data_IF_473594589799
#
_entry.id   IF_473594589799
#
_cell.length_a   1.000
_cell.length_b   1.000
_cell.length_c   1.000
_cell.angle_alpha   90.00
_cell.angle_beta   90.00
_cell.angle_gamma   90.00
#
_symmetry.space_group_name_H-M   'P 1'
#
loop_
_entity.id
_entity.type
_entity.pdbx_description
1 polymer ?
#
# COMPACT_ATOMS: atom_id res chain seq x y z
N UNK A 1 13.97 -24.74 18.20
CA UNK A 1 13.51 -26.36 18.54
C UNK A 1 14.32 -27.13 17.67
N UNK A 2 14.94 -27.72 17.64
CA UNK A 2 15.62 -29.07 16.77
C UNK A 2 15.08 -30.34 16.98
N UNK A 3 14.57 -31.61 16.30
CA UNK A 3 14.57 -32.60 16.22
C UNK A 3 15.43 -33.52 16.57
N UNK A 4 15.32 -34.29 17.57
CA UNK A 4 16.13 -35.45 18.14
C UNK A 4 16.60 -36.61 16.78
N UNK A 5 17.85 -37.20 17.11
CA UNK A 5 18.69 -38.10 16.68
C UNK A 5 18.22 -39.31 17.00
N UNK A 6 17.79 -39.94 16.25
CA UNK A 6 17.22 -41.46 16.80
C UNK A 6 18.89 -42.32 16.44
N UNK A 7 18.75 -43.12 17.23
CA UNK A 7 20.43 -44.41 17.08
C UNK A 7 19.83 -45.61 16.48
N UNK A 8 20.79 -46.00 16.11
CA UNK A 8 20.43 -48.01 15.62
C UNK A 8 20.04 -48.73 16.44
N UNK A 9 19.46 -49.88 15.84
CA UNK A 9 20.39 -50.88 16.14
C UNK A 9 19.66 -52.25 15.56
N UNK A 10 21.07 -53.39 15.75
CA UNK A 10 21.10 -55.08 15.47
C UNK A 10 21.59 -55.32 14.16
N UNK A 11 23.03 -55.31 14.28
CA UNK A 11 23.79 -56.38 14.23
C UNK A 11 23.27 -57.82 15.19
N UNK A 12 22.81 -58.72 14.73
CA UNK A 12 22.65 -60.30 15.69
C UNK A 12 22.57 -60.88 13.99
N UNK A 13 23.63 -61.63 13.63
CA UNK A 13 23.99 -63.06 14.16
C UNK A 13 23.29 -64.43 14.19
N UNK A 14 24.43 -65.41 13.36
CA UNK A 14 24.04 -66.72 13.19
C UNK A 14 23.46 -67.71 12.33
N UNK A 15 24.15 -68.56 11.56
CA UNK A 15 23.62 -69.29 10.58
C UNK A 15 24.37 -70.64 9.66
N UNK A 16 25.32 -70.79 10.59
CA UNK A 16 25.60 -72.25 10.12
C UNK A 16 25.70 -72.55 8.49
N UNK A 17 26.94 -73.46 8.41
CA UNK A 17 27.24 -74.64 7.63
C UNK A 17 26.42 -75.47 7.58
N UNK A 18 26.00 -76.99 6.71
CA UNK A 18 27.32 -77.73 6.14
C UNK A 18 26.97 -78.14 4.81
N UNK A 19 27.69 -79.07 3.91
CA UNK A 19 28.13 -79.52 3.44
C UNK A 19 28.54 -78.96 1.72
N UNK A 20 29.01 -80.00 0.56
CA UNK A 20 29.54 -81.18 0.42
C UNK A 20 30.77 -81.38 -0.30
N UNK A 21 31.60 -81.99 0.10
CA UNK A 21 32.71 -82.96 -0.52
C UNK A 21 32.79 -82.90 -2.31
N UNK A 22 33.75 -82.16 -2.66
CA UNK A 22 33.94 -82.73 -3.93
C UNK A 22 35.54 -83.69 -3.89
N UNK A 23 35.17 -84.52 -4.32
CA UNK A 23 36.38 -85.67 -4.18
C UNK A 23 36.47 -85.67 -6.08
N UNK A 24 37.48 -84.98 -6.09
CA UNK A 24 38.24 -85.06 -7.46
C UNK A 24 39.06 -85.99 -7.32
N UNK A 25 38.71 -87.52 -8.00
CA UNK A 25 39.57 -88.51 -8.37
C UNK A 25 40.08 -88.51 -9.40
N UNK A 26 41.62 -88.01 -9.87
CA UNK A 26 42.26 -88.49 -10.89
C UNK A 26 42.34 -89.70 -11.12
N UNK A 27 41.97 -90.19 -12.29
CA UNK A 27 41.86 -91.82 -12.74
C UNK A 27 42.48 -91.67 -14.19
N UNK A 28 44.00 -91.56 -13.96
CA UNK A 28 44.83 -91.30 -14.85
C UNK A 28 45.23 -92.95 -14.98
N UNK A 29 45.01 -93.02 -16.33
CA UNK A 29 45.60 -94.10 -17.41
C UNK A 29 46.94 -94.68 -17.29
N UNK A 30 47.54 -95.86 -16.63
CA UNK A 30 48.86 -96.41 -17.35
C UNK A 30 48.64 -97.77 -16.50
N UNK A 31 48.71 -99.32 -16.53
CA UNK A 31 50.01 -99.64 -17.88
C UNK A 31 50.81 -100.54 -16.88
N UNK A 32 50.64 -101.57 -17.65
CA UNK A 32 52.05 -103.07 -17.00
C UNK A 32 51.69 -103.82 -15.73
N UNK A 33 51.59 -104.75 -16.40
CA UNK A 33 52.65 -105.85 -15.53
C UNK A 33 52.86 -106.19 -14.41
N UNK A 34 51.61 -107.49 -13.90
CA UNK A 34 52.71 -108.06 -13.02
C UNK A 34 51.97 -109.74 -13.22
N UNK A 35 52.39 -110.69 -13.93
CA UNK A 35 54.16 -111.53 -13.45
C UNK A 35 53.70 -112.39 -12.36
N UNK A 36 53.31 -113.81 -12.60
CA UNK A 36 53.41 -114.99 -11.80
C UNK A 36 52.22 -115.92 -11.88
N UNK A 37 52.48 -117.29 -12.17
CA UNK A 37 53.44 -118.00 -12.06
C UNK A 37 53.21 -119.11 -13.85
N UNK A 38 54.62 -120.15 -14.04
CA UNK A 38 54.12 -121.04 -15.32
C UNK A 38 53.81 -122.39 -13.95
N UNK A 39 52.99 -122.93 -14.95
CA UNK A 39 52.64 -124.00 -14.35
C UNK A 39 52.67 -125.30 -15.84
N UNK A 40 53.26 -126.49 -15.22
CA UNK A 40 53.77 -127.60 -15.58
C UNK A 40 52.78 -128.36 -17.08
N UNK A 41 54.08 -128.60 -18.02
CA UNK A 41 53.38 -129.68 -19.26
C UNK A 41 52.97 -130.99 -18.91
N UNK A 42 52.03 -131.01 -19.00
CA UNK A 42 51.57 -132.99 -19.47
C UNK A 42 51.75 -132.97 -21.04
N UNK A 43 52.76 -134.05 -21.62
CA UNK A 43 52.81 -135.04 -22.27
C UNK A 43 51.81 -135.60 -23.53
N UNK A 44 52.20 -135.30 -24.69
CA UNK A 44 51.12 -135.72 -25.95
C UNK A 44 51.53 -137.53 -26.25
N UNK A 45 50.75 -137.90 -26.30
CA UNK A 45 50.34 -139.41 -26.19
C UNK A 45 48.20 -139.60 -26.25
N UNK A 46 48.43 -140.45 -27.65
CA UNK A 46 46.75 -140.87 -27.96
C UNK A 46 46.13 -139.69 -28.78
N UNK A 47 46.13 -139.47 -30.10
CA UNK A 47 46.28 -140.25 -31.42
C UNK A 47 45.37 -141.25 -31.28
N UNK A 48 44.00 -140.31 -32.35
CA UNK A 48 43.37 -140.71 -33.00
C UNK A 48 42.22 -141.70 -32.95
N UNK A 49 40.85 -141.36 -32.71
CA UNK A 49 40.03 -142.16 -32.98
C UNK A 49 38.44 -140.99 -32.79
N UNK A 50 37.56 -140.55 -34.23
CA UNK A 50 36.69 -139.46 -33.32
C UNK A 50 36.59 -138.49 -33.91
N UNK A 51 37.15 -137.96 -35.70
CA UNK A 51 37.05 -136.95 -36.24
C UNK A 51 35.50 -136.63 -36.65
N UNK A 52 34.50 -137.34 -36.25
CA UNK A 52 32.90 -137.07 -36.56
C UNK A 52 32.47 -136.45 -35.14
N UNK A 53 32.90 -136.98 -33.88
CA UNK A 53 32.73 -136.39 -32.71
C UNK A 53 33.08 -135.03 -32.71
N UNK A 54 34.72 -135.23 -33.08
CA UNK A 54 34.82 -133.32 -33.23
C UNK A 54 34.50 -132.38 -34.43
N UNK A 55 33.82 -132.72 -35.18
CA UNK A 55 32.68 -132.19 -36.11
C UNK A 55 31.62 -131.76 -35.39
N UNK A 56 30.90 -132.69 -35.04
CA UNK A 56 29.47 -132.49 -34.40
C UNK A 56 29.62 -131.30 -32.92
N UNK A 57 30.82 -131.62 -32.10
CA UNK A 57 31.17 -131.01 -31.20
C UNK A 57 31.26 -129.36 -31.66
N UNK A 58 32.56 -129.27 -32.69
CA UNK A 58 32.44 -127.82 -33.54
C UNK A 58 31.23 -127.29 -34.04
N UNK A 59 30.60 -128.34 -34.66
CA UNK A 59 28.75 -127.67 -35.15
C UNK A 59 28.18 -127.56 -33.91
N UNK A 60 28.12 -128.21 -32.95
CA UNK A 60 27.79 -127.23 -31.63
C UNK A 60 28.02 -126.46 -31.24
N UNK A 61 28.97 -126.06 -31.00
CA UNK A 61 29.80 -124.80 -30.49
C UNK A 61 29.70 -123.48 -31.42
N UNK A 62 29.97 -123.90 -32.92
CA UNK A 62 29.57 -122.91 -34.16
C UNK A 62 27.41 -122.44 -33.46
N UNK A 63 26.69 -123.20 -33.25
CA UNK A 63 25.53 -122.57 -32.58
C UNK A 63 25.19 -122.07 -31.65
N UNK A 64 26.21 -122.29 -30.61
CA UNK A 64 26.50 -121.38 -29.35
C UNK A 64 27.37 -120.64 -29.34
N UNK A 65 27.96 -120.40 -30.32
CA UNK A 65 28.33 -119.38 -30.59
C UNK A 65 27.83 -118.04 -31.33
N UNK A 66 26.97 -118.38 -32.07
CA UNK A 66 26.09 -118.03 -33.03
C UNK A 66 25.24 -117.88 -32.00
N UNK A 67 24.42 -117.98 -30.83
CA UNK A 67 23.48 -117.94 -30.12
C UNK A 67 24.43 -116.67 -29.08
N UNK A 68 25.57 -117.11 -28.35
CA UNK A 68 26.26 -116.10 -27.38
C UNK A 68 26.76 -114.76 -28.27
N UNK A 69 26.36 -114.85 -29.80
CA UNK A 69 26.45 -113.63 -30.22
C UNK A 69 25.04 -113.26 -30.96
N UNK A 70 24.05 -113.82 -30.83
CA UNK A 70 22.35 -113.48 -30.87
C UNK A 70 22.35 -113.06 -29.68
N UNK A 71 22.78 -113.37 -28.30
CA UNK A 71 22.14 -112.32 -27.01
C UNK A 71 23.07 -111.55 -26.90
N UNK A 72 24.33 -111.40 -26.99
CA UNK A 72 25.03 -110.39 -27.16
C UNK A 72 24.28 -109.23 -28.03
N UNK A 73 24.10 -109.04 -29.04
CA UNK A 73 23.53 -108.11 -29.99
C UNK A 73 22.17 -108.07 -29.24
N UNK A 74 21.38 -108.67 -28.38
CA UNK A 74 20.05 -108.20 -28.22
C UNK A 74 20.37 -107.63 -26.63
N UNK A 75 21.57 -108.46 -26.01
CA UNK A 75 22.42 -106.84 -24.76
C UNK A 75 22.46 -106.26 -25.18
N UNK A 76 23.00 -105.68 -26.58
CA UNK A 76 23.70 -104.34 -26.97
C UNK A 76 22.32 -103.70 -27.39
N UNK A 77 21.77 -103.74 -27.97
CA UNK A 77 20.48 -103.82 -28.72
C UNK A 77 19.61 -103.52 -27.39
N UNK A 78 19.71 -103.96 -26.53
CA UNK A 78 18.23 -103.92 -25.14
C UNK A 78 19.26 -102.13 -24.54
N UNK A 79 20.43 -102.20 -24.41
CA UNK A 79 21.70 -101.52 -23.77
C UNK A 79 21.45 -100.23 -25.03
N UNK A 80 21.64 -100.13 -25.84
CA UNK A 80 21.34 -98.77 -26.90
C UNK A 80 19.58 -97.97 -26.47
N UNK A 81 18.93 -98.83 -26.41
CA UNK A 81 17.38 -98.91 -26.37
C UNK A 81 17.05 -98.18 -25.16
N UNK A 82 18.01 -98.30 -24.17
CA UNK A 82 18.01 -97.53 -22.57
C UNK A 82 18.58 -96.47 -22.65
N UNK A 83 19.83 -96.10 -23.02
CA UNK A 83 20.86 -95.22 -23.52
C UNK A 83 19.94 -93.84 -24.68
N UNK A 84 19.03 -94.64 -25.41
CA UNK A 84 18.50 -93.57 -26.43
C UNK A 84 17.11 -93.09 -25.36
N UNK A 85 16.41 -93.84 -24.29
CA UNK A 85 15.79 -93.51 -23.65
C UNK A 85 16.07 -92.17 -22.33
N UNK A 86 16.98 -92.36 -21.82
CA UNK A 86 17.93 -91.26 -20.63
C UNK A 86 18.16 -90.39 -22.05
N UNK A 87 19.03 -90.33 -22.95
CA UNK A 87 19.21 -88.60 -23.32
C UNK A 87 17.72 -88.21 -24.67
N UNK A 88 16.87 -89.13 -24.49
CA UNK A 88 15.66 -88.10 -24.66
C UNK A 88 14.91 -87.54 -23.44
N UNK A 89 15.27 -88.33 -22.52
CA UNK A 89 14.91 -87.62 -21.24
C UNK A 89 15.89 -87.00 -20.90
N UNK A 90 16.64 -87.00 -20.97
CA UNK A 90 18.17 -85.52 -20.85
C UNK A 90 17.89 -84.45 -21.65
N UNK A 91 17.57 -84.89 -23.22
CA UNK A 91 17.05 -83.53 -23.68
C UNK A 91 16.11 -83.27 -23.27
N UNK A 92 14.77 -83.79 -23.21
CA UNK A 92 14.07 -83.04 -22.47
C UNK A 92 14.35 -82.13 -20.85
N UNK A 93 14.71 -82.55 -19.92
CA UNK A 93 15.43 -82.47 -18.55
C UNK A 93 16.17 -80.80 -19.07
N UNK A 94 16.87 -80.88 -20.48
CA UNK A 94 17.65 -79.93 -20.65
C UNK A 94 17.12 -78.90 -21.31
N UNK A 95 16.08 -78.77 -22.45
CA UNK A 95 15.07 -78.25 -23.01
C UNK A 95 13.95 -77.17 -21.77
N UNK A 96 13.73 -78.22 -20.58
CA UNK A 96 13.11 -77.97 -19.69
C UNK A 96 14.02 -76.10 -18.56
N UNK A 97 14.95 -77.08 -18.86
CA UNK A 97 16.29 -76.16 -17.67
C UNK A 97 16.14 -74.64 -18.88
N UNK A 98 16.49 -74.59 -20.05
CA UNK A 98 16.80 -73.46 -20.96
C UNK A 98 15.21 -72.72 -21.13
N UNK A 99 14.13 -73.07 -21.02
CA UNK A 99 12.91 -72.92 -20.87
C UNK A 99 12.75 -72.21 -19.54
N UNK A 100 13.55 -72.48 -18.74
CA UNK A 100 13.29 -71.80 -17.18
C UNK A 100 14.50 -70.77 -17.12
N UNK A 101 15.51 -71.38 -17.72
CA UNK A 101 16.35 -70.15 -18.01
C UNK A 101 16.07 -68.63 -18.57
N UNK A 102 14.91 -68.86 -19.99
CA UNK A 102 14.65 -67.88 -20.26
C UNK A 102 13.39 -67.39 -19.88
N UNK A 103 12.88 -68.07 -18.98
CA UNK A 103 11.55 -67.24 -18.45
C UNK A 103 12.36 -66.37 -16.79
N UNK A 104 13.10 -67.02 -16.52
CA UNK A 104 14.12 -66.12 -15.20
C UNK A 104 14.47 -64.81 -15.63
N UNK A 105 15.18 -64.90 -16.80
CA UNK A 105 15.90 -63.97 -17.58
C UNK A 105 14.49 -62.77 -18.17
N UNK A 106 13.31 -63.10 -18.53
CA UNK A 106 12.28 -62.61 -18.78
C UNK A 106 11.73 -61.83 -17.66
N UNK A 107 11.66 -62.38 -16.57
CA UNK A 107 11.18 -61.75 -15.10
C UNK A 107 12.39 -61.07 -14.94
N UNK A 108 13.58 -61.26 -14.65
CA UNK A 108 14.14 -60.23 -14.49
C UNK A 108 14.67 -58.78 -15.24
N UNK A 109 14.35 -58.95 -16.75
CA UNK A 109 14.41 -57.77 -17.28
C UNK A 109 13.00 -56.81 -16.68
N UNK A 110 11.89 -57.81 -16.66
CA UNK A 110 10.79 -56.96 -15.82
C UNK A 110 11.25 -56.33 -14.41
N UNK A 111 11.90 -56.86 -13.74
CA UNK A 111 12.25 -56.42 -12.60
C UNK A 111 12.67 -55.05 -12.70
N UNK A 112 14.04 -55.03 -13.71
CA UNK A 112 15.18 -54.07 -14.10
C UNK A 112 14.28 -53.11 -14.34
N UNK A 113 13.43 -52.78 -15.75
CA UNK A 113 12.56 -52.39 -16.14
C UNK A 113 11.43 -51.14 -14.73
N UNK A 114 10.84 -52.66 -13.67
CA UNK A 114 10.48 -51.85 -12.83
C UNK A 114 11.29 -50.96 -11.64
N UNK A 115 12.47 -51.20 -11.40
CA UNK A 115 13.46 -50.56 -10.83
C UNK A 115 13.86 -49.24 -10.93
N UNK A 116 14.05 -49.23 -12.77
CA UNK A 116 14.41 -48.22 -13.55
C UNK A 116 12.85 -47.13 -13.06
N UNK A 117 11.64 -47.54 -13.60
CA UNK A 117 10.56 -46.99 -13.60
C UNK A 117 10.82 -46.00 -11.79
N UNK A 118 10.10 -47.12 -10.91
CA UNK A 118 10.92 -46.51 -9.61
C UNK A 118 11.40 -45.39 -9.41
N UNK A 119 12.95 -45.89 -9.56
CA UNK A 119 14.05 -44.79 -9.20
C UNK A 119 13.41 -43.55 -10.31
N UNK A 120 13.02 -43.24 -11.32
CA UNK A 120 12.41 -42.33 -11.91
C UNK A 120 11.24 -41.41 -11.01
N UNK A 121 10.74 -42.39 -10.36
CA UNK A 121 9.26 -41.33 -9.36
C UNK A 121 10.35 -40.60 -8.39
N UNK A 122 11.70 -41.90 -7.91
CA UNK A 122 12.21 -41.09 -6.21
C UNK A 122 12.69 -39.85 -6.66
N UNK A 123 13.47 -39.79 -7.90
CA UNK A 123 14.19 -38.91 -8.92
C UNK A 123 13.00 -37.78 -8.79
N UNK A 124 11.82 -37.96 -9.44
CA UNK A 124 10.61 -37.25 -9.30
C UNK A 124 9.80 -36.59 -8.54
N UNK A 125 9.83 -37.61 -7.37
CA UNK A 125 9.42 -36.83 -6.05
C UNK A 125 10.29 -35.87 -5.42
N UNK A 126 12.12 -36.43 -5.72
CA UNK A 126 12.79 -35.61 -5.15
C UNK A 126 12.84 -34.19 -5.81
N UNK A 127 13.01 -34.05 -6.88
CA UNK A 127 12.68 -32.50 -7.99
C UNK A 127 11.38 -32.12 -7.12
N UNK A 128 10.16 -32.70 -6.89
CA UNK A 128 8.88 -31.89 -6.75
C UNK A 128 9.54 -31.52 -5.40
N UNK A 129 10.00 -32.39 -4.45
CA UNK A 129 10.01 -31.34 -3.28
C UNK A 129 11.27 -30.39 -3.00
N UNK A 130 11.80 -30.45 -3.50
CA UNK A 130 12.78 -29.19 -3.59
C UNK A 130 12.50 -27.87 -4.37
N UNK A 131 11.83 -28.12 -5.29
CA UNK A 131 10.60 -27.28 -6.16
C UNK A 131 9.66 -26.32 -5.32
N UNK A 132 8.61 -27.60 -4.41
CA UNK A 132 7.94 -26.98 -3.31
C UNK A 132 9.01 -26.25 -2.48
N UNK A 133 10.10 -26.91 -1.89
CA UNK A 133 10.93 -25.87 -0.48
C UNK A 133 11.00 -24.41 -1.71
N UNK A 134 11.80 -24.39 -2.62
CA UNK A 134 12.09 -23.03 -3.17
C UNK A 134 10.92 -21.91 -3.04
N UNK A 135 9.51 -22.57 -3.81
CA UNK A 135 8.54 -21.60 -3.76
C UNK A 135 8.11 -21.59 -2.36
N UNK A 136 8.06 -21.96 -1.42
CA UNK A 136 7.92 -21.64 0.38
C UNK A 136 8.47 -20.49 0.61
N UNK A 137 10.27 -20.77 0.48
CA UNK A 137 11.58 -20.01 0.66
C UNK A 137 10.98 -18.89 0.05
N UNK A 138 10.57 -18.65 -1.01
CA UNK A 138 10.44 -17.20 -2.12
C UNK A 138 9.25 -16.50 -1.40
N UNK A 139 7.94 -17.28 -0.68
CA UNK A 139 7.18 -16.71 -0.40
C UNK A 139 7.09 -16.26 0.60
N UNK A 140 7.79 -17.00 1.49
CA UNK A 140 8.11 -16.40 2.88
C UNK A 140 9.39 -14.67 2.45
N UNK A 141 10.11 -15.09 2.05
CA UNK A 141 11.09 -13.48 1.41
C UNK A 141 9.70 -12.66 1.20
N UNK A 142 8.69 -12.86 0.42
CA UNK A 142 7.97 -11.90 0.05
C UNK A 142 6.65 -11.51 1.02
N UNK A 143 6.60 -12.28 1.57
CA UNK A 143 5.96 -12.15 2.97
C UNK A 143 6.63 -11.28 3.75
N UNK A 144 8.01 -11.04 3.99
CA UNK A 144 8.60 -10.23 5.16
C UNK A 144 9.15 -9.00 4.11
N UNK A 145 9.20 -9.09 2.28
CA UNK A 145 9.11 -7.66 1.95
C UNK A 145 7.59 -7.11 2.29
N UNK A 146 6.86 -7.50 2.01
CA UNK A 146 5.46 -6.84 2.19
C UNK A 146 5.52 -6.29 3.71
N UNK A 147 5.59 -7.06 4.76
CA UNK A 147 5.62 -6.83 6.37
C UNK A 147 6.61 -5.30 6.46
N UNK A 148 7.44 -5.92 5.73
CA UNK A 148 8.95 -4.26 6.16
C UNK A 148 8.20 -3.20 5.36
N UNK A 149 7.66 -3.19 4.37
CA UNK A 149 6.66 -2.18 3.60
C UNK A 149 5.58 -1.54 3.97
N UNK A 150 5.19 -2.50 4.72
CA UNK A 150 3.92 -1.95 5.70
C UNK A 150 4.40 -1.06 6.99
N UNK A 151 5.64 -1.87 7.48
CA UNK A 151 5.86 -1.28 8.64
C UNK A 151 6.57 0.61 8.08
N UNK A 152 7.38 0.71 7.27
CA UNK A 152 7.97 1.95 6.55
C UNK A 152 6.49 2.77 6.84
N UNK A 153 5.47 2.04 5.73
CA UNK A 153 4.57 2.83 5.84
C UNK A 153 3.81 3.53 7.10
N UNK A 154 3.53 2.86 8.32
CA UNK A 154 3.22 2.55 9.82
C UNK A 154 4.21 3.78 10.14
N UNK A 155 4.97 3.25 10.28
CA UNK A 155 6.15 4.42 10.69
C UNK A 155 5.99 5.98 10.10
N UNK A 156 6.15 5.91 8.84
CA UNK A 156 5.60 7.35 7.90
C UNK A 156 4.69 7.93 8.72
N UNK A 157 3.10 7.36 8.14
CA UNK A 157 2.04 7.51 9.10
C UNK A 157 2.43 8.09 10.74
N UNK A 158 3.35 7.58 11.44
CA UNK A 158 3.53 7.68 13.02
C UNK A 158 3.95 9.33 12.74
N UNK A 159 5.24 9.17 12.48
CA UNK A 159 5.76 10.17 11.93
C UNK A 159 4.78 11.63 11.54
N UNK A 160 4.40 11.06 10.51
CA UNK A 160 3.13 12.39 9.75
C UNK A 160 2.12 12.71 11.36
N UNK A 161 1.61 11.84 11.57
CA UNK A 161 0.65 11.97 13.14
C UNK A 161 1.44 13.06 14.03
N UNK A 162 3.08 12.63 14.60
CA UNK A 162 3.88 13.31 15.23
C UNK A 162 3.36 14.86 14.51
N UNK A 163 4.16 15.22 13.30
CA UNK A 163 4.55 16.57 13.11
C UNK A 163 3.21 17.01 12.94
N UNK A 164 1.93 16.30 12.84
CA UNK A 164 0.55 17.17 13.10
C UNK A 164 0.69 17.65 14.18
N UNK A 165 0.77 16.73 15.74
CA UNK A 165 0.22 17.49 16.72
C UNK A 165 1.78 18.71 17.03
N UNK A 166 2.79 18.54 16.37
CA UNK A 166 3.78 19.70 16.49
C UNK A 166 3.12 20.96 15.78
N UNK A 167 1.91 20.93 15.40
CA UNK A 167 1.39 21.93 14.55
C UNK A 167 1.26 22.75 15.78
N UNK A 168 1.09 22.38 17.05
CA UNK A 168 1.29 23.34 18.00
C UNK A 168 2.26 24.60 17.79
N UNK A 169 3.10 24.74 17.25
CA UNK A 169 3.70 26.21 16.58
C UNK A 169 2.72 26.93 16.32
N UNK A 170 2.38 26.77 15.27
CA UNK A 170 1.09 27.58 14.90
C UNK A 170 0.36 28.18 15.75
N UNK A 171 -0.43 27.31 16.53
CA UNK A 171 -0.91 27.40 18.11
C UNK A 171 -0.59 28.71 18.44
N UNK A 172 0.93 28.07 18.89
CA UNK A 172 1.36 29.18 19.94
C UNK A 172 1.84 30.27 19.38
N UNK A 173 2.00 30.72 17.69
CA UNK A 173 2.36 31.77 16.96
C UNK A 173 0.88 32.87 17.21
N UNK A 174 -0.13 31.80 16.80
CA UNK A 174 -1.44 32.36 16.72
C UNK A 174 -2.35 33.11 18.67
N UNK A 175 -1.45 32.30 19.50
CA UNK A 175 -1.47 32.57 20.73
C UNK A 175 -0.74 33.89 21.07
N UNK A 176 0.49 33.63 21.14
CA UNK A 176 0.94 34.85 21.33
C UNK A 176 0.64 36.21 20.44
N UNK A 177 0.44 36.22 19.15
CA UNK A 177 -0.09 37.60 18.37
C UNK A 177 -1.33 37.80 19.19
N UNK A 178 -2.11 37.05 19.84
CA UNK A 178 -3.63 37.03 20.65
C UNK A 178 -3.25 38.29 21.36
N UNK A 179 -2.22 37.40 22.04
CA UNK A 179 -1.43 38.27 23.88
C UNK A 179 -0.76 39.56 23.21
N UNK A 180 -0.44 39.98 22.24
CA UNK A 180 -0.01 40.77 21.50
C UNK A 180 -1.19 42.13 21.60
N UNK A 181 -2.14 41.46 20.78
CA UNK A 181 -3.18 42.45 20.16
C UNK A 181 -4.00 42.73 21.68
N UNK A 182 -3.77 41.70 22.45
CA UNK A 182 -5.08 42.38 23.77
C UNK A 182 -3.98 43.39 24.61
N UNK A 183 -2.64 43.19 25.10
CA UNK A 183 -1.53 44.17 25.50
C UNK A 183 -1.92 45.44 24.88
N UNK A 184 -2.03 45.59 23.63
CA UNK A 184 -2.36 47.02 22.31
C UNK A 184 -3.60 47.46 22.83
N UNK A 185 -4.83 47.07 22.87
CA UNK A 185 -5.76 47.00 23.33
C UNK A 185 -6.06 47.37 24.77
N UNK A 186 -5.43 46.76 25.48
CA UNK A 186 -5.66 47.34 27.28
C UNK A 186 -4.99 48.95 26.84
N UNK A 187 -4.18 48.92 26.06
CA UNK A 187 -3.51 50.38 26.69
C UNK A 187 -4.23 51.29 25.51
N UNK A 188 -4.67 50.76 24.47
CA UNK A 188 -5.78 51.69 23.79
C UNK A 188 -6.90 52.26 24.99
N UNK A 189 -7.13 51.05 25.38
CA UNK A 189 -8.77 51.24 26.44
C UNK A 189 -8.44 52.35 27.80
N UNK A 190 -7.22 51.84 27.80
CA UNK A 190 -6.76 53.48 28.96
C UNK A 190 -6.35 54.19 28.78
N UNK A 191 -5.83 54.78 27.41
CA UNK A 191 -5.55 56.23 26.70
C UNK A 191 -6.79 56.36 26.56
N UNK A 192 -8.12 55.88 26.20
CA UNK A 192 -9.37 56.51 25.79
C UNK A 192 -9.94 56.87 26.73
N UNK A 193 -9.98 56.18 28.36
CA UNK A 193 -10.42 56.26 29.04
C UNK A 193 -9.61 57.85 29.76
N UNK A 194 -8.41 57.68 29.68
CA UNK A 194 -7.73 59.13 30.18
C UNK A 194 -8.16 60.06 29.10
N UNK A 195 -8.31 60.14 27.90
CA UNK A 195 -9.06 61.33 27.40
C UNK A 195 -10.03 61.87 27.49
N UNK A 196 -10.84 60.70 28.59
CA UNK A 196 -12.49 60.90 28.85
C UNK A 196 -12.12 61.60 29.42
N UNK A 197 -11.95 61.37 30.78
CA UNK A 197 -11.49 62.15 32.24
C UNK A 197 -10.95 63.51 31.77
N UNK A 198 -9.65 63.70 30.95
CA UNK A 198 -9.45 64.84 30.23
C UNK A 198 -10.25 66.00 29.83
N UNK A 199 -11.29 65.69 28.74
CA UNK A 199 -12.45 65.98 28.64
C UNK A 199 -13.26 66.61 29.64
N UNK A 200 -13.64 65.26 29.98
CA UNK A 200 -14.82 65.85 30.87
C UNK A 200 -14.44 66.91 32.36
N UNK A 201 -12.91 67.36 32.19
CA UNK A 201 -12.42 68.11 33.14
C UNK A 201 -12.48 69.46 32.48
N UNK A 202 -11.75 69.76 31.46
CA UNK A 202 -12.09 70.86 30.31
C UNK A 202 -13.17 70.97 30.28
N UNK A 203 -14.50 70.59 30.38
CA UNK A 203 -15.93 70.51 30.01
C UNK A 203 -16.06 71.57 31.61
N UNK A 204 -16.05 71.32 32.49
CA UNK A 204 -15.91 71.38 33.99
C UNK A 204 -15.25 73.03 34.34
N UNK A 205 -14.30 73.32 33.54
CA UNK A 205 -13.24 74.58 33.84
C UNK A 205 -14.07 75.56 32.75
N UNK A 206 -14.62 75.15 31.54
CA UNK A 206 -15.34 75.52 30.46
C UNK A 206 -16.75 75.83 31.18
N UNK A 207 -17.27 75.37 31.82
CA UNK A 207 -18.65 75.70 32.97
C UNK A 207 -17.91 76.78 33.76
N UNK A 208 -17.52 76.69 34.48
CA UNK A 208 -17.00 77.77 35.71
C UNK A 208 -16.47 79.03 35.16
N UNK A 209 -15.57 79.05 34.07
CA UNK A 209 -15.46 80.49 33.30
C UNK A 209 -16.46 80.93 32.46
N UNK A 210 -17.71 80.36 31.85
CA UNK A 210 -19.14 80.79 31.44
C UNK A 210 -19.23 81.27 32.99
N UNK A 211 -19.70 80.40 33.84
CA UNK A 211 -20.42 81.22 35.34
C UNK A 211 -19.73 82.41 35.88
N UNK A 212 -18.23 82.41 36.02
CA UNK A 212 -17.49 83.83 36.27
C UNK A 212 -17.47 84.72 35.14
N UNK A 213 -17.78 84.81 33.96
CA UNK A 213 -18.02 85.56 32.73
C UNK A 213 -19.44 86.15 33.02
N UNK A 214 -20.56 85.55 33.24
CA UNK A 214 -22.04 85.51 33.67
C UNK A 214 -22.12 86.38 34.98
N UNK A 215 -21.10 86.09 35.74
CA UNK A 215 -21.07 86.50 37.00
C UNK A 215 -20.73 88.65 37.12
N UNK A 216 -19.46 88.41 36.32
CA UNK A 216 -18.77 89.65 35.80
C UNK A 216 -19.53 90.49 34.86
N UNK A 217 -20.55 89.67 33.82
CA UNK A 217 -21.42 90.45 33.24
C UNK A 217 -22.51 91.15 33.84
N UNK A 218 -23.05 90.69 34.93
CA UNK A 218 -24.39 91.00 35.68
C UNK A 218 -23.39 92.07 37.15
N UNK A 219 -22.36 91.91 37.45
CA UNK A 219 -22.16 93.25 38.09
C UNK A 219 -21.29 94.15 37.43
N UNK A 220 -21.06 94.11 35.68
CA UNK A 220 -20.76 95.47 35.21
C UNK A 220 -22.49 95.97 35.01
N UNK A 221 -22.93 95.24 34.63
CA UNK A 221 -24.69 95.75 34.45
C UNK A 221 -24.96 96.06 35.59
N UNK A 222 -24.99 96.12 36.79
CA UNK A 222 -25.33 96.56 38.06
C UNK A 222 -24.79 98.03 38.17
N UNK A 223 -22.93 97.42 37.75
CA UNK A 223 -22.12 98.97 37.94
C UNK A 223 -22.64 99.90 37.22
N UNK A 224 -23.16 99.86 36.21
CA UNK A 224 -23.76 100.62 34.79
C UNK A 224 -25.07 101.44 35.44
N UNK A 225 -26.05 100.52 35.84
CA UNK A 225 -27.53 101.03 36.66
C UNK A 225 -27.02 102.35 37.30
N UNK A 226 -25.82 101.44 38.51
CA UNK A 226 -26.11 102.46 39.79
C UNK A 226 -24.66 103.76 39.03
N UNK A 227 -23.73 103.72 37.76
CA UNK A 227 -23.33 104.87 37.14
C UNK A 227 -24.37 105.81 36.71
N UNK A 228 -25.47 104.92 36.21
CA UNK A 228 -26.65 105.68 35.66
C UNK A 228 -27.41 106.55 36.51
N UNK A 229 -27.70 105.90 37.59
CA UNK A 229 -28.91 106.81 38.84
C UNK A 229 -27.46 107.57 39.23
N UNK A 230 -26.29 107.52 39.68
CA UNK A 230 -25.54 108.44 40.15
C UNK A 230 -25.43 109.71 38.78
N UNK A 231 -25.54 109.46 37.65
CA UNK A 231 -25.24 110.66 36.45
C UNK A 231 -26.89 111.30 36.46
N UNK A 232 -27.93 110.49 36.95
CA UNK A 232 -28.87 110.79 36.75
C UNK A 232 -29.38 111.76 38.29
N UNK A 233 -28.61 111.39 38.97
CA UNK A 233 -28.85 112.45 40.10
C UNK A 233 -27.64 113.62 40.46
N UNK A 234 -26.48 113.21 39.41
CA UNK A 234 -25.58 114.10 39.60
C UNK A 234 -26.05 115.72 38.60
N UNK A 235 -26.78 114.96 37.03
CA UNK A 235 -27.57 115.43 36.34
C UNK A 235 -28.87 116.45 36.37
N UNK A 236 -29.65 115.59 37.70
CA UNK A 236 -30.41 116.74 38.43
C UNK A 236 -29.91 117.98 39.88
N UNK A 237 -28.82 117.80 40.40
CA UNK A 237 -28.02 118.09 41.09
C UNK A 237 -27.36 119.55 40.21
N UNK A 238 -26.95 119.20 38.84
CA UNK A 238 -26.49 119.90 38.07
C UNK A 238 -27.75 120.92 37.57
N UNK A 239 -28.77 120.17 37.40
CA UNK A 239 -29.95 121.03 36.67
C UNK A 239 -31.05 122.08 37.66
N UNK A 240 -30.50 121.48 39.19
CA UNK A 240 -30.95 122.27 40.20
C UNK A 240 -30.15 123.33 40.47
N UNK A 241 -28.40 123.13 40.51
CA UNK A 241 -27.86 124.14 40.76
C UNK A 241 -27.46 125.02 39.37
N UNK A 242 -28.44 124.76 38.08
CA UNK A 242 -28.22 125.53 36.93
C UNK A 242 -29.88 126.55 37.29
N UNK A 243 -30.91 125.83 38.28
CA UNK A 243 -31.87 126.57 38.35
C UNK A 243 -31.22 127.35 39.18
N UNK A 244 -31.00 126.81 40.12
CA UNK A 244 -30.08 128.47 41.58
C UNK A 244 -29.06 128.82 40.88
N UNK A 245 -28.38 128.91 39.68
CA UNK A 245 -27.95 129.68 38.99
C UNK A 245 -28.54 130.79 37.77
N UNK A 246 -29.31 130.04 37.40
CA UNK A 246 -30.44 130.43 36.62
C UNK A 246 -31.46 131.98 37.42
N UNK A 247 -31.08 131.33 38.97
CA UNK A 247 -32.41 133.08 39.81
C UNK A 247 -31.09 133.20 40.49
N UNK A 248 -29.33 132.99 40.37
CA UNK A 248 -28.40 133.55 40.88
C UNK A 248 -28.18 134.91 39.29
N UNK A 249 -28.17 135.09 38.61
CA UNK A 249 -27.73 134.76 36.76
C UNK A 249 -28.58 135.76 36.33
N UNK A 250 -29.55 136.58 37.08
CA UNK A 250 -29.90 137.92 37.15
C UNK A 250 -29.40 139.21 37.73
N UNK A 251 -28.25 139.18 38.20
CA UNK A 251 -27.05 139.72 38.60
C UNK A 251 -25.69 139.23 38.08
N UNK A 252 -25.66 140.63 37.14
CA UNK A 252 -24.04 140.39 37.20
C UNK A 252 -23.74 140.01 35.54
N UNK A 253 -23.85 140.30 34.67
CA UNK A 253 -23.26 140.63 33.43
C UNK A 253 -21.75 140.90 33.62
N UNK A 254 -20.72 140.65 32.80
CA UNK A 254 -19.72 141.12 32.58
C UNK A 254 -18.05 140.80 32.52
N UNK A 255 -17.94 140.39 31.15
CA UNK A 255 -16.69 140.76 30.50
C UNK A 255 -15.44 139.70 30.64
N UNK A 256 -14.53 139.04 29.99
CA UNK A 256 -14.24 139.21 28.67
C UNK A 256 -13.42 138.11 28.36
N UNK A 257 -13.01 137.06 27.28
CA UNK A 257 -12.08 137.20 26.24
C UNK A 257 -10.54 136.93 25.98
N UNK A 258 -10.31 135.68 25.85
CA UNK A 258 -9.89 135.77 24.44
C UNK A 258 -9.09 134.42 24.10
N UNK A 259 -9.06 133.51 23.56
CA UNK A 259 -9.28 133.66 21.77
C UNK A 259 -9.20 132.28 20.99
N UNK A 260 -9.79 131.91 20.55
CA UNK A 260 -9.39 131.79 18.69
C UNK A 260 -8.47 130.19 18.39
N UNK A 261 -8.53 129.54 17.79
CA UNK A 261 -9.15 129.72 16.52
C UNK A 261 -8.98 128.21 15.52
N UNK A 262 -10.03 128.29 14.97
CA UNK A 262 -10.09 127.37 13.44
C UNK A 262 -9.07 125.37 13.24
N UNK A 263 -9.90 125.16 12.76
CA UNK A 263 -9.40 124.33 11.38
C UNK A 263 -9.58 122.37 11.71
N UNK A 264 -10.78 121.69 11.27
CA UNK A 264 -10.66 120.52 11.08
C UNK A 264 -9.70 119.85 9.42
N UNK A 265 -9.54 119.20 8.86
CA UNK A 265 -9.27 117.66 9.19
C UNK A 265 -8.21 116.90 8.64
N UNK A 266 -7.62 116.08 8.62
CA UNK A 266 -7.42 114.67 7.67
C UNK A 266 -6.09 114.05 9.06
N UNK A 267 -6.35 112.55 8.90
CA UNK A 267 -5.84 111.36 9.40
C UNK A 267 -4.14 111.21 8.83
N UNK A 268 -3.04 110.66 9.35
CA UNK A 268 -3.14 109.71 9.18
C UNK A 268 -2.26 108.89 10.31
N UNK A 269 -2.20 106.92 10.13
CA UNK A 269 -1.01 106.53 10.80
C UNK A 269 -0.41 106.11 12.22
N UNK A 270 -0.20 105.44 12.29
CA UNK A 270 -0.09 104.08 12.83
C UNK A 270 -0.49 102.97 13.47
N UNK A 271 -0.03 101.74 13.55
CA UNK A 271 0.19 100.72 14.01
C UNK A 271 -0.35 100.49 15.50
N UNK A 272 -1.12 99.67 15.98
CA UNK A 272 -0.93 98.16 16.42
C UNK A 272 -1.99 97.46 15.99
N UNK A 273 -2.11 96.18 14.88
CA UNK A 273 -2.84 94.87 15.17
C UNK A 273 -4.20 94.78 15.39
N UNK A 274 -5.30 95.84 14.84
CA UNK A 274 -6.20 94.84 15.24
C UNK A 274 -6.35 93.49 13.76
N UNK A 275 -6.73 92.50 14.70
CA UNK A 275 -7.51 91.24 13.59
C UNK A 275 -8.34 90.88 14.28
N UNK A 276 -9.34 91.79 13.98
CA UNK A 276 -11.15 91.45 14.05
C UNK A 276 -11.25 90.28 13.14
N UNK A 277 -10.84 89.09 13.22
CA UNK A 277 -11.56 87.94 12.66
C UNK A 277 -13.17 87.95 12.54
N UNK A 278 -13.92 88.02 11.37
CA UNK A 278 -15.22 88.50 11.04
C UNK A 278 -15.81 86.81 11.34
N UNK A 279 -16.71 86.63 11.78
CA UNK A 279 -17.64 85.85 12.61
C UNK A 279 -17.97 85.05 11.12
N UNK A 280 -16.65 83.71 11.08
CA UNK A 280 -17.94 82.99 10.34
C UNK A 280 -17.30 81.44 10.83
N UNK A 281 -17.88 81.24 12.28
CA UNK A 281 -18.51 79.89 13.35
C UNK A 281 -19.55 79.19 12.80
N UNK A 282 -20.66 79.23 11.13
CA UNK A 282 -21.06 77.99 11.08
C UNK A 282 -20.55 76.91 10.18
N UNK A 283 -19.21 76.51 10.22
CA UNK A 283 -18.44 75.20 9.62
C UNK A 283 -18.00 74.67 10.25
N UNK A 284 -17.75 74.98 11.56
CA UNK A 284 -17.04 73.63 12.24
C UNK A 284 -17.78 72.62 12.54
N UNK A 285 -18.63 72.55 12.91
CA UNK A 285 -19.96 71.56 13.43
C UNK A 285 -20.08 70.51 11.80
N UNK A 286 -20.05 71.40 11.03
CA UNK A 286 -20.01 70.50 9.41
C UNK A 286 -18.93 69.68 9.25
N UNK A 287 -17.90 69.92 9.56
CA UNK A 287 -16.20 69.42 9.40
C UNK A 287 -16.36 68.25 10.36
N UNK A 288 -17.12 68.07 11.61
CA UNK A 288 -17.22 67.31 12.68
C UNK A 288 -18.10 65.92 12.47
N UNK A 289 -19.03 66.77 12.23
CA UNK A 289 -20.80 65.78 11.16
C UNK A 289 -19.87 65.08 9.74
N UNK A 290 -18.82 65.54 8.72
CA UNK A 290 -18.68 65.23 7.51
C UNK A 290 -17.38 63.92 8.06
N UNK A 291 -16.51 64.12 9.25
CA UNK A 291 -15.83 63.10 9.82
C UNK A 291 -16.74 61.81 10.37
N UNK A 292 -17.62 62.31 11.09
CA UNK A 292 -17.89 61.18 11.47
C UNK A 292 -18.93 60.11 10.43
N UNK A 293 -19.38 61.02 9.51
CA UNK A 293 -20.28 60.20 8.12
C UNK A 293 -19.16 59.51 7.77
N UNK A 294 -17.73 59.91 7.13
CA UNK A 294 -16.70 59.26 6.97
C UNK A 294 -16.51 57.46 7.22
N UNK A 295 -16.39 57.84 8.73
CA UNK A 295 -16.16 56.94 9.53
C UNK A 295 -17.23 55.89 9.12
N UNK A 296 -18.06 56.03 9.45
CA UNK A 296 -19.58 55.20 8.96
C UNK A 296 -19.43 54.49 7.91
N UNK A 297 -19.45 55.33 6.41
CA UNK A 297 -18.67 55.06 5.04
C UNK A 297 -18.44 53.87 5.18
N UNK A 298 -16.76 54.32 5.92
CA UNK A 298 -15.36 53.35 6.22
C UNK A 298 -16.30 52.13 6.41
N UNK A 299 -16.47 52.38 8.07
CA UNK A 299 -17.26 50.98 8.85
C UNK A 299 -17.84 49.81 7.47
N UNK A 300 -18.89 51.01 6.91
CA UNK A 300 -19.49 49.94 5.73
C UNK A 300 -19.60 49.59 4.69
N UNK A 301 -18.08 49.66 4.09
CA UNK A 301 -17.54 49.34 3.17
C UNK A 301 -16.11 48.15 3.51
N UNK A 302 -16.11 48.57 4.83
CA UNK A 302 -14.60 47.38 5.56
C UNK A 302 -15.96 46.03 5.51
N UNK A 303 -17.63 46.36 6.46
CA UNK A 303 -18.23 45.26 6.00
C UNK A 303 -18.58 44.43 5.17
N UNK A 304 -18.48 45.55 4.43
CA UNK A 304 -19.37 45.09 2.53
C UNK A 304 -17.50 44.15 2.40
N UNK A 305 -16.72 44.77 2.62
CA UNK A 305 -15.13 43.80 2.19
C UNK A 305 -15.04 42.80 2.51
N UNK A 306 -15.59 42.28 4.11
CA UNK A 306 -15.90 40.92 4.35
C UNK A 306 -16.47 39.98 3.97
N UNK A 307 -18.09 40.64 3.76
CA UNK A 307 -19.04 40.01 3.15
C UNK A 307 -18.41 39.12 1.70
N UNK A 308 -17.85 40.23 0.83
CA UNK A 308 -17.61 39.61 -0.66
C UNK A 308 -16.23 38.28 -0.45
N UNK A 309 -15.79 38.89 0.81
CA UNK A 309 -14.73 38.13 0.71
C UNK A 309 -15.23 36.37 1.31
N UNK A 310 -16.15 36.59 2.43
CA UNK A 310 -16.52 35.27 3.22
C UNK A 310 -17.66 34.92 1.37
N UNK A 311 -18.27 35.50 0.41
CA UNK A 311 -19.43 34.79 -0.29
C UNK A 311 -18.72 34.31 -1.33
N UNK A 312 -17.12 35.00 -1.65
CA UNK A 312 -15.79 34.26 -2.62
C UNK A 312 -15.10 32.93 -1.99
N UNK A 313 -15.06 32.57 -0.43
CA UNK A 313 -14.69 31.71 -0.33
C UNK A 313 -15.55 30.60 0.07
N UNK A 314 -17.02 30.48 -0.06
CA UNK A 314 -18.61 29.82 0.27
C UNK A 314 -18.05 29.72 -1.37
N UNK A 315 -18.09 30.21 -2.13
CA UNK A 315 -18.27 29.94 -3.93
C UNK A 315 -16.98 29.02 -4.41
N UNK A 316 -15.87 29.16 -4.05
CA UNK A 316 -14.85 28.31 -4.00
C UNK A 316 -15.21 26.71 -3.22
N UNK A 317 -15.65 27.07 -2.13
CA UNK A 317 -15.65 25.94 -1.66
C UNK A 317 -16.59 24.84 -2.37
N UNK A 318 -18.02 25.77 -2.53
CA UNK A 318 -19.21 24.83 -3.44
C UNK A 318 -18.47 24.08 -4.68
N UNK A 319 -17.49 25.22 -5.51
CA UNK A 319 -16.86 24.29 -6.89
C UNK A 319 -15.81 23.30 -5.97
N UNK A 320 -15.38 23.31 -5.23
CA UNK A 320 -14.66 22.21 -4.49
C UNK A 320 -15.35 21.29 -4.57
N UNK A 321 -16.47 21.32 -3.75
CA UNK A 321 -18.10 20.22 -3.80
C UNK A 321 -18.26 19.57 -4.50
N UNK A 322 -18.56 20.30 -5.44
CA UNK A 322 -18.84 20.13 -7.05
C UNK A 322 -18.34 19.28 -7.82
N UNK A 323 -16.68 19.83 -7.61
CA UNK A 323 -15.73 18.86 -8.81
C UNK A 323 -15.25 17.61 -7.87
N UNK A 324 -15.64 17.60 -6.87
CA UNK A 324 -15.23 16.38 -6.02
C UNK A 324 -16.86 15.36 -6.02
N UNK A 325 -17.96 16.17 -5.96
CA UNK A 325 -19.03 15.09 -6.34
C UNK A 325 -18.81 14.52 -7.87
N UNK A 326 -18.53 15.59 -8.62
CA UNK A 326 -18.50 14.92 -10.33
C UNK A 326 -17.36 13.62 -10.33
N UNK A 327 -15.97 13.69 -9.76
CA UNK A 327 -14.87 12.89 -9.70
C UNK A 327 -16.04 11.92 -9.03
N UNK A 328 -16.33 11.53 -7.51
CA UNK A 328 -16.90 10.45 -7.25
C UNK A 328 -18.12 9.81 -8.22
N UNK A 329 -18.62 10.15 -8.70
CA UNK A 329 -19.89 9.86 -9.93
C UNK A 329 -19.21 9.25 -10.98
N UNK A 330 -18.17 10.47 -11.51
CA UNK A 330 -17.29 9.16 -12.64
C UNK A 330 -16.66 8.20 -11.80
N UNK A 331 -16.29 7.94 -11.18
CA UNK A 331 -15.66 6.69 -10.25
C UNK A 331 -16.17 5.50 -10.13
N UNK A 332 -18.02 6.11 -9.68
CA UNK A 332 -18.82 5.01 -9.39
C UNK A 332 -19.37 4.60 -10.74
N UNK A 333 -19.19 5.14 -11.89
CA UNK A 333 -19.68 4.51 -13.30
C UNK A 333 -18.47 3.79 -13.39
N UNK A 334 -17.33 4.08 -13.30
CA UNK A 334 -16.26 3.19 -13.87
C UNK A 334 -16.58 2.05 -13.52
N UNK A 335 -16.27 1.71 -11.83
CA UNK A 335 -16.88 0.96 -10.75
C UNK A 335 -17.90 -0.34 -11.57
N UNK A 336 -18.91 0.53 -11.92
CA UNK A 336 -20.45 -0.35 -12.07
C UNK A 336 -19.72 -0.95 -13.45
N UNK A 337 -19.07 0.04 -14.36
CA UNK A 337 -18.62 -0.71 -15.66
C UNK A 337 -17.55 -1.97 -15.57
N UNK A 338 -16.94 -1.95 -14.56
CA UNK A 338 -15.57 -2.67 -14.28
C UNK A 338 -16.36 -4.00 -13.84
N UNK A 339 -17.52 -3.94 -13.54
CA UNK A 339 -17.93 -5.12 -12.52
C UNK A 339 -18.71 -5.49 -13.82
N UNK A 340 -19.65 -5.09 -14.85
CA UNK A 340 -20.21 -5.53 -15.94
C UNK A 340 -18.96 -6.41 -16.38
N UNK A 341 -17.94 -5.44 -17.20
CA UNK A 341 -16.94 -6.73 -17.30
C UNK A 341 -16.59 -7.80 -16.72
N UNK A 342 -16.40 -7.98 -15.67
CA UNK A 342 -16.09 -8.83 -14.72
C UNK A 342 -17.02 -10.09 -15.27
N UNK A 343 -18.36 -9.35 -14.50
CA UNK A 343 -19.72 -10.44 -14.70
C UNK A 343 -19.78 -10.80 -16.32
N UNK A 344 -19.55 -9.80 -17.54
CA UNK A 344 -19.70 -10.70 -18.61
C UNK A 344 -18.38 -11.68 -18.86
N UNK A 345 -16.96 -11.61 -18.46
CA UNK A 345 -16.48 -12.67 -18.96
C UNK A 345 -16.30 -13.72 -17.92
N UNK A 346 -16.87 -13.88 -16.86
CA UNK A 346 -17.57 -15.00 -15.69
C UNK A 346 -18.45 -15.86 -16.26
N UNK A 347 -19.33 -15.17 -17.10
CA UNK A 347 -20.76 -15.56 -17.89
C UNK A 347 -20.19 -16.22 -19.31
N UNK A 348 -19.43 -15.78 -19.96
CA UNK A 348 -18.41 -16.25 -20.92
C UNK A 348 -17.64 -17.81 -20.73
N UNK A 349 -17.41 -17.34 -19.51
CA UNK A 349 -15.98 -18.43 -19.16
C UNK A 349 -17.36 -20.00 -18.97
N UNK A 350 -18.35 -19.51 -18.03
CA UNK A 350 -19.25 -20.32 -17.46
C UNK A 350 -20.26 -21.05 -18.52
N UNK A 351 -20.65 -20.67 -19.70
CA UNK A 351 -20.68 -20.63 -20.75
C UNK A 351 -20.32 -21.80 -22.21
N UNK A 352 -18.56 -21.40 -22.10
CA UNK A 352 -18.03 -22.24 -22.76
C UNK A 352 -17.38 -23.79 -21.86
N UNK A 353 -17.55 -23.98 -20.55
CA UNK A 353 -17.51 -24.97 -19.73
C UNK A 353 -18.67 -25.70 -19.59
N UNK A 354 -19.99 -24.93 -20.58
CA UNK A 354 -21.43 -25.61 -20.43
C UNK A 354 -21.20 -26.46 -21.75
N UNK A 355 -21.17 -25.67 -23.01
CA UNK A 355 -20.70 -25.68 -23.93
C UNK A 355 -19.46 -27.44 -24.21
N UNK A 356 -18.49 -27.52 -23.80
CA UNK A 356 -17.59 -28.54 -23.16
C UNK A 356 -18.21 -30.01 -22.68
N UNK A 357 -18.93 -29.73 -21.28
CA UNK A 357 -20.01 -30.63 -20.75
C UNK A 357 -20.93 -30.82 -21.48
N UNK A 358 -21.54 -30.66 -22.41
CA UNK A 358 -22.30 -30.88 -23.63
C UNK A 358 -22.04 -31.57 -24.77
N UNK A 359 -20.89 -31.15 -24.72
CA UNK A 359 -20.21 -31.88 -25.99
C UNK A 359 -19.60 -33.20 -25.18
N UNK A 360 -19.19 -33.53 -23.94
CA UNK A 360 -18.35 -34.67 -23.39
C UNK A 360 -19.96 -35.62 -22.90
N UNK A 361 -21.24 -35.00 -22.55
CA UNK A 361 -22.17 -36.06 -22.76
C UNK A 361 -22.95 -36.74 -23.82
N UNK A 362 -22.88 -35.74 -24.79
CA UNK A 362 -22.97 -36.25 -26.45
C UNK A 362 -22.27 -37.15 -26.96
N UNK A 363 -20.97 -37.11 -26.55
CA UNK A 363 -19.79 -37.98 -27.17
C UNK A 363 -19.88 -39.11 -26.29
N UNK A 364 -20.11 -38.85 -24.78
CA UNK A 364 -20.07 -40.40 -24.28
C UNK A 364 -21.39 -41.34 -24.81
N UNK A 365 -22.53 -40.67 -25.27
CA UNK A 365 -24.09 -41.53 -26.00
C UNK A 365 -23.93 -41.87 -27.22
N UNK A 366 -22.75 -41.06 -27.87
CA UNK A 366 -23.27 -41.96 -29.35
C UNK A 366 -22.71 -43.50 -29.59
N UNK A 367 -22.53 -43.83 -28.20
CA UNK A 367 -22.50 -45.70 -28.39
C UNK A 367 -23.42 -46.24 -27.68
N UNK A 368 -24.58 -45.59 -27.37
CA UNK A 368 -26.08 -45.93 -27.14
C UNK A 368 -27.52 -45.58 -28.15
N UNK A 369 -27.82 -46.44 -28.78
CA UNK A 369 -28.77 -46.10 -29.38
C UNK A 369 -30.23 -45.28 -28.69
N UNK A 370 -30.19 -43.96 -28.02
CA UNK A 370 -31.16 -43.54 -27.87
C UNK A 370 -31.36 -41.88 -28.19
N UNK A 371 -32.40 -42.23 -28.44
CA UNK A 371 -33.69 -40.95 -28.92
C UNK A 371 -33.04 -39.63 -28.58
N UNK A 372 -32.95 -38.80 -29.25
CA UNK A 372 -32.43 -37.21 -29.42
C UNK A 372 -33.52 -36.50 -28.65
N UNK A 373 -33.53 -36.35 -27.28
CA UNK A 373 -34.22 -35.54 -26.43
C UNK A 373 -33.73 -34.66 -26.35
N UNK A 374 -34.67 -33.20 -26.67
CA UNK A 374 -34.68 -31.74 -26.14
C UNK A 374 -33.41 -31.28 -25.44
N UNK A 375 -32.65 -30.50 -25.75
CA UNK A 375 -31.36 -29.69 -25.38
C UNK A 375 -32.00 -28.99 -24.29
N UNK A 376 -32.09 -29.86 -22.86
CA UNK A 376 -32.31 -29.32 -21.65
C UNK A 376 -30.49 -28.43 -21.33
N UNK A 377 -31.00 -26.99 -21.38
CA UNK A 377 -30.23 -26.27 -20.93
C UNK A 377 -29.54 -27.20 -19.71
N UNK A 378 -27.67 -27.25 -19.58
CA UNK A 378 -27.10 -27.15 -18.13
C UNK A 378 -27.42 -25.90 -17.55
N UNK A 379 -28.39 -26.20 -16.37
CA UNK A 379 -28.37 -25.12 -15.58
C UNK A 379 -26.78 -24.78 -14.68
N UNK A 380 -26.14 -23.57 -14.50
CA UNK A 380 -25.55 -23.46 -13.85
C UNK A 380 -25.35 -24.26 -12.41
N UNK A 381 -26.37 -24.23 -11.81
CA UNK A 381 -26.36 -24.31 -10.25
C UNK A 381 -26.02 -25.85 -10.30
N UNK A 382 -25.79 -27.02 -11.69
CA UNK A 382 -25.50 -28.61 -11.72
C UNK A 382 -24.35 -28.88 -12.05
N UNK A 383 -23.34 -27.54 -11.80
CA UNK A 383 -21.80 -27.85 -11.82
C UNK A 383 -21.20 -28.16 -11.01
N UNK A 384 -20.86 -29.32 -10.81
CA UNK A 384 -19.65 -30.34 -10.47
C UNK A 384 -19.08 -29.77 -9.57
N UNK A 385 -18.39 -29.66 -8.69
CA UNK A 385 -16.82 -28.67 -7.68
C UNK A 385 -16.06 -28.95 -9.22
N UNK A 386 -15.21 -29.68 -10.10
CA UNK A 386 -14.63 -29.75 -10.94
C UNK A 386 -14.80 -29.30 -12.17
N UNK A 387 -16.04 -28.89 -12.47
CA UNK A 387 -16.68 -28.16 -13.70
C UNK A 387 -16.43 -26.15 -12.99
N UNK A 388 -16.52 -25.97 -11.83
CA UNK A 388 -16.32 -24.83 -10.97
C UNK A 388 -15.02 -24.83 -11.40
N UNK A 389 -14.03 -25.84 -10.71
CA UNK A 389 -12.46 -25.50 -10.69
C UNK A 389 -11.94 -25.20 -12.23
N UNK A 390 -12.60 -25.27 -12.79
CA UNK A 390 -12.40 -25.34 -14.44
C UNK A 390 -12.47 -23.91 -15.33
N UNK A 391 -13.90 -24.13 -14.61
CA UNK A 391 -14.63 -22.17 -14.58
C UNK A 391 -13.20 -21.47 -14.15
N UNK A 392 -13.14 -21.29 -13.14
CA UNK A 392 -12.04 -20.79 -12.16
C UNK A 392 -10.65 -20.38 -13.28
N UNK A 393 -9.93 -21.63 -13.43
CA UNK A 393 -8.82 -21.72 -14.35
C UNK A 393 -9.01 -20.86 -15.36
N UNK A 394 -10.14 -21.28 -16.23
CA UNK A 394 -10.05 -20.67 -17.17
C UNK A 394 -10.74 -19.15 -17.43
N UNK A 395 -11.15 -18.38 -16.26
CA UNK A 395 -11.18 -17.12 -15.60
C UNK A 395 -9.82 -16.71 -15.33
N UNK A 396 -8.91 -17.24 -14.70
CA UNK A 396 -7.43 -16.63 -14.12
C UNK A 396 -6.42 -16.60 -15.39
N UNK A 397 -6.69 -17.53 -16.97
CA UNK A 397 -5.78 -18.20 -17.47
C UNK A 397 -6.15 -16.67 -18.50
N UNK A 398 -7.65 -15.76 -17.80
CA UNK A 398 -7.45 -14.63 -19.14
C UNK A 398 -6.71 -13.74 -18.14
N UNK A 399 -5.77 -12.64 -19.45
CA UNK A 399 -4.72 -11.92 -18.46
C UNK A 399 -5.78 -10.23 -18.40
N UNK A 400 -6.71 -10.11 -18.77
CA UNK A 400 -7.76 -9.16 -18.36
C UNK A 400 -8.10 -8.93 -17.15
N UNK A 401 -8.86 -10.70 -16.73
CA UNK A 401 -9.03 -10.81 -15.52
C UNK A 401 -8.37 -10.07 -14.59
N UNK A 402 -6.86 -10.59 -14.74
CA UNK A 402 -6.26 -10.64 -13.73
C UNK A 402 -5.47 -9.18 -13.82
N UNK A 403 -5.68 -8.64 -14.60
CA UNK A 403 -5.65 -6.85 -14.71
C UNK A 403 -6.15 -6.56 -13.87
N UNK A 404 -8.02 -6.82 -14.02
CA UNK A 404 -8.75 -5.96 -13.34
C UNK A 404 -8.86 -6.39 -11.98
N UNK A 405 -8.71 -7.19 -11.72
CA UNK A 405 -8.65 -8.23 -10.33
C UNK A 405 -6.94 -7.86 -9.50
N UNK A 406 -6.55 -7.30 -10.26
CA UNK A 406 -5.07 -6.67 -10.05
C UNK A 406 -5.14 -5.17 -9.49
N UNK A 407 -5.83 -4.47 -10.63
CA UNK A 407 -6.56 -2.87 -10.02
C UNK A 407 -7.19 -2.42 -9.20
N UNK A 408 -7.97 -3.88 -8.47
CA UNK A 408 -8.77 -3.54 -7.13
C UNK A 408 -8.11 -4.42 -6.11
N UNK A 409 -7.07 -5.32 -6.12
CA UNK A 409 -6.45 -5.66 -5.05
C UNK A 409 -5.06 -4.86 -4.54
N UNK A 410 -4.88 -3.70 -5.86
CA UNK A 410 -3.70 -3.19 -5.77
C UNK A 410 -4.18 -1.47 -5.99
N UNK A 411 -5.34 -0.67 -6.15
CA UNK A 411 -5.88 0.47 -6.58
C UNK A 411 -4.36 1.70 -6.57
N UNK A 412 -3.85 1.88 -7.67
CA UNK A 412 -2.90 2.92 -8.10
C UNK A 412 -3.11 3.64 -6.85
N UNK A 413 -1.84 3.68 -5.90
CA UNK A 413 -1.61 5.21 -4.95
C UNK A 413 -1.78 6.37 -5.72
N UNK A 414 -2.72 6.77 -5.57
CA UNK A 414 -2.82 8.11 -6.43
C UNK A 414 -1.64 9.07 -6.11
N UNK A 415 -1.04 9.37 -7.18
CA UNK A 415 0.20 10.58 -6.99
C UNK A 415 0.32 11.81 -6.37
N UNK A 416 -1.22 11.82 -6.02
CA UNK A 416 -1.71 13.60 -6.09
C UNK A 416 -1.62 13.85 -4.40
N UNK A 417 -1.00 12.52 -3.61
CA UNK A 417 -0.21 13.16 -2.57
C UNK A 417 1.55 13.52 -2.09
N UNK A 418 1.73 13.33 -3.64
CA UNK A 418 3.36 13.25 -4.11
C UNK A 418 3.73 14.60 -4.33
N UNK A 419 3.07 15.22 -5.29
CA UNK A 419 3.22 16.23 -6.16
C UNK A 419 3.07 17.78 -5.38
N UNK A 420 2.10 17.90 -4.16
CA UNK A 420 2.12 19.25 -4.13
C UNK A 420 3.57 19.29 -2.74
N UNK A 421 4.25 18.24 -2.38
CA UNK A 421 5.22 18.55 -1.13
C UNK A 421 6.39 19.10 -2.01
N UNK A 422 6.81 18.85 -3.18
CA UNK A 422 7.50 19.23 -4.01
C UNK A 422 7.51 20.76 -4.72
N UNK A 423 6.88 21.54 -5.02
CA UNK A 423 6.36 22.45 -4.91
C UNK A 423 6.50 23.51 -3.93
N UNK A 424 6.45 23.07 -2.70
CA UNK A 424 6.70 23.92 -1.50
C UNK A 424 8.01 24.44 -1.14
N UNK A 425 9.35 23.73 -1.95
CA UNK A 425 10.73 23.46 -1.45
C UNK A 425 11.34 24.22 -2.32
N UNK A 426 10.72 25.17 -3.33
CA UNK A 426 11.50 25.55 -4.94
C UNK A 426 11.26 27.14 -4.61
N UNK A 427 10.82 27.76 -3.99
CA UNK A 427 10.46 28.96 -3.81
C UNK A 427 11.42 30.09 -2.97
N UNK A 428 12.48 29.32 -2.23
CA UNK A 428 13.65 29.90 -1.17
C UNK A 428 15.21 30.37 -2.16
N UNK A 429 15.22 31.46 -2.95
CA UNK A 429 15.73 31.74 -3.81
C UNK A 429 17.11 32.03 -3.09
N UNK A 430 17.88 31.68 -2.77
CA UNK A 430 19.77 32.27 -2.41
C UNK A 430 20.04 33.80 -2.48
N UNK A 431 19.20 34.68 -2.31
CA UNK A 431 19.90 36.04 -2.42
C UNK A 431 21.42 35.91 -1.84
N UNK A 432 22.34 35.72 -2.05
CA UNK A 432 23.74 36.00 -1.84
C UNK A 432 23.86 37.39 -1.61
N UNK A 433 24.77 37.48 -0.55
CA UNK A 433 24.70 38.84 -0.13
C UNK A 433 26.48 39.13 -1.12
N UNK A 434 26.02 40.63 -1.87
CA UNK A 434 27.46 41.04 -2.32
C UNK A 434 28.25 41.47 -1.51
N UNK A 435 29.65 40.84 -1.61
CA UNK A 435 31.05 40.94 -1.25
C UNK A 435 31.05 42.22 -1.50
N UNK A 436 31.71 42.74 -0.80
CA UNK A 436 31.73 44.93 -0.72
C UNK A 436 33.38 44.69 -1.22
N UNK A 437 33.84 45.55 -1.96
CA UNK A 437 35.66 45.29 -1.96
C UNK A 437 35.98 46.42 -1.18
N UNK A 438 37.06 45.89 -0.67
CA UNK A 438 38.40 46.13 -0.06
C UNK A 438 38.93 47.11 -0.78
N UNK A 439 39.41 48.50 0.12
CA UNK A 439 39.45 49.35 -0.50
C UNK A 439 41.09 49.71 0.49
N UNK A 440 42.16 49.75 -1.20
CA UNK A 440 43.77 50.17 -0.75
C UNK A 440 43.86 51.26 -1.41
#
# INVERSE_FOLDING_TARGET
MPPASLPSPLDSEDGRSPQRRGGSSAGARRGSAAATPPLAPPSPAAAAVDGAAVAAELHAERVENERLRAESRRQGEWARRREERYERELERLRAELDQQQADRQGAGAGIETLRSTHRRVLDGVASLKQRTASVLAEQERDLLRAFRARLYDVQLELERERSKKDDGAELDWSREEALRLDRVNQQLQSEASRLKAQLRSQEKDHELLVRQSLAVKKENARLRQELEELSGAAGEAAAAAAVAAEAAEAEAAGSSLVHAEAASPSRPSSSWGGGVAPAATEGETDAASSRRLKELVQRQAEAEARYREMTAKLKRLLEVERRNLRAVRTAHARDLQARTELEGLLRACAEDVRREISAHRSGERAGGAGRPGSGREVAVASFSPGDRERVLELLLSQERVVALLYDKAFPPRHPQGALEAVTATSAGGERSPPCSPVRG
#
